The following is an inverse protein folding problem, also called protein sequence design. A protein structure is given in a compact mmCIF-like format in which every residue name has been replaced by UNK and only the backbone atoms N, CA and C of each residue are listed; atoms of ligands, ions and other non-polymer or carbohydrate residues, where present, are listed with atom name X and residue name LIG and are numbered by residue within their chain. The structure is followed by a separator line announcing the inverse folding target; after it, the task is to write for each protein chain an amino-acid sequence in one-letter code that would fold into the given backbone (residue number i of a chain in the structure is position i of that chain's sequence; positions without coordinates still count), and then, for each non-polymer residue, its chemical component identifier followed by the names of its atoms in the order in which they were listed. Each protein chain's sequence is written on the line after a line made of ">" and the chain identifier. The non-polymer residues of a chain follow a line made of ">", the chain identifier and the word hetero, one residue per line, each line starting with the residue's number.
data_IF_308382103910
#
_entry.id   IF_308382103910
#
_cell.length_a   1.000
_cell.length_b   1.000
_cell.length_c   1.000
_cell.angle_alpha   90.00
_cell.angle_beta   90.00
_cell.angle_gamma   90.00
#
_symmetry.space_group_name_H-M   'P 1'
#
loop_
_entity.id
_entity.type
_entity.pdbx_description
1 polymer ?
#
# COMPACT_ATOMS: atom_id res chain seq x y z
N UNK A 1 -16.03 17.09 51.29
CA UNK A 1 -15.31 16.39 51.86
C UNK A 1 -15.79 14.95 51.51
N UNK A 2 -15.95 14.59 50.65
CA UNK A 2 -16.75 13.41 50.76
C UNK A 2 -15.78 12.79 48.97
N UNK A 3 -15.84 11.33 50.01
CA UNK A 3 -15.48 10.44 48.74
C UNK A 3 -16.09 9.59 47.88
N UNK A 4 -15.76 9.87 46.39
CA UNK A 4 -16.15 8.84 45.68
C UNK A 4 -15.35 7.96 45.51
N UNK A 5 -16.08 6.15 45.52
CA UNK A 5 -15.40 5.33 44.59
C UNK A 5 -16.40 4.70 43.64
N UNK A 6 -15.81 4.50 42.54
CA UNK A 6 -16.29 4.04 41.49
C UNK A 6 -15.07 3.13 40.74
N UNK A 7 -14.90 2.12 40.50
CA UNK A 7 -14.97 0.92 39.66
C UNK A 7 -14.78 1.28 38.10
N UNK A 8 -13.82 0.97 37.71
CA UNK A 8 -13.37 0.66 36.02
C UNK A 8 -12.60 -0.87 35.84
N UNK A 9 -13.66 -1.60 36.01
CA UNK A 9 -13.19 -3.02 35.89
C UNK A 9 -14.23 -3.05 33.91
N UNK A 10 -13.25 -3.37 33.21
CA UNK A 10 -13.22 -4.56 32.33
C UNK A 10 -14.75 -4.42 30.95
N UNK A 11 -14.00 -3.23 30.12
CA UNK A 11 -14.86 -3.67 28.62
C UNK A 11 -13.88 -3.43 27.72
N UNK A 12 -12.80 -4.17 27.18
CA UNK A 12 -12.35 -4.50 26.09
C UNK A 12 -12.49 -6.06 25.55
N UNK A 13 -13.63 -6.37 25.06
CA UNK A 13 -13.79 -8.25 24.68
C UNK A 13 -15.01 -7.29 23.91
N UNK A 14 -15.58 -6.82 22.86
CA UNK A 14 -16.27 -6.44 21.87
C UNK A 14 -15.68 -6.42 20.80
N UNK A 15 -15.61 -7.10 20.28
CA UNK A 15 -15.74 -6.98 18.40
C UNK A 15 -14.67 -6.59 17.36
N UNK A 16 -13.05 -7.26 16.89
CA UNK A 16 -13.18 -7.62 15.58
C UNK A 16 -14.04 -7.78 14.61
N UNK A 17 -14.74 -8.39 14.97
CA UNK A 17 -15.83 -8.57 14.22
C UNK A 17 -16.60 -7.40 13.00
N UNK A 18 -16.97 -6.82 14.31
CA UNK A 18 -17.63 -5.16 13.87
C UNK A 18 -17.06 -4.29 13.37
N UNK A 19 -15.52 -4.21 12.93
CA UNK A 19 -15.04 -3.47 12.35
C UNK A 19 -14.46 -3.40 10.57
N UNK A 20 -14.46 -4.44 10.30
CA UNK A 20 -14.74 -4.95 8.99
C UNK A 20 -15.82 -3.72 7.92
N UNK A 21 -17.12 -3.63 8.49
CA UNK A 21 -18.59 -3.46 7.91
C UNK A 21 -18.48 -2.19 8.12
N UNK A 22 -17.86 -0.90 9.11
CA UNK A 22 -17.89 0.19 9.09
C UNK A 22 -16.87 1.48 9.18
N UNK A 23 -15.94 1.23 8.50
CA UNK A 23 -15.08 1.85 8.39
C UNK A 23 -14.61 2.24 6.69
N UNK A 24 -15.64 2.22 5.69
CA UNK A 24 -15.68 2.73 4.49
C UNK A 24 -16.62 3.25 3.62
N UNK A 25 -17.46 4.17 4.45
CA UNK A 25 -18.27 5.23 4.29
C UNK A 25 -17.94 7.07 4.79
N UNK A 26 -17.10 7.55 4.19
CA UNK A 26 -17.27 8.98 3.98
C UNK A 26 -17.94 9.42 2.26
N UNK A 27 -19.10 9.97 2.44
CA UNK A 27 -18.95 11.26 1.07
C UNK A 27 -18.37 10.81 -0.17
N UNK A 28 -19.38 9.84 -0.95
CA UNK A 28 -19.32 9.82 -2.35
C UNK A 28 -20.90 10.58 -2.77
N UNK A 29 -20.51 11.55 -3.12
CA UNK A 29 -21.99 12.21 -3.50
C UNK A 29 -21.91 11.61 -4.76
N UNK A 30 -22.90 10.65 -5.66
CA UNK A 30 -23.29 10.12 -6.90
C UNK A 30 -24.19 11.34 -6.88
N UNK A 31 -24.27 11.65 -8.39
CA UNK A 31 -25.36 12.31 -8.60
C UNK A 31 -26.41 12.60 -8.82
N UNK A 32 -27.34 13.37 -8.63
CA UNK A 32 -29.13 13.07 -8.26
C UNK A 32 -29.46 13.00 -9.68
N UNK A 33 -29.76 11.68 -9.68
CA UNK A 33 -30.47 10.51 -10.63
C UNK A 33 -31.21 10.51 -9.54
N UNK A 34 -32.70 11.21 -9.43
CA UNK A 34 -33.79 9.88 -8.61
C UNK A 34 -33.80 8.46 -9.15
N UNK A 35 -33.62 7.55 -8.11
CA UNK A 35 -34.06 6.14 -8.40
C UNK A 35 -35.46 6.32 -9.02
N UNK A 36 -35.84 5.41 -10.32
CA UNK A 36 -36.47 5.42 -10.57
C UNK A 36 -37.09 3.81 -9.71
N UNK A 37 -37.84 3.47 -9.36
CA UNK A 37 -38.47 2.43 -7.88
C UNK A 37 -38.30 1.14 -8.59
N UNK A 38 -37.29 0.87 -9.31
CA UNK A 38 -36.91 -0.22 -10.00
C UNK A 38 -35.66 -1.17 -9.70
N UNK A 39 -35.05 -0.44 -9.11
CA UNK A 39 -33.20 -0.49 -8.18
C UNK A 39 -33.51 -1.60 -6.97
N UNK A 40 -34.17 -3.07 -7.18
CA UNK A 40 -34.72 -3.67 -6.13
C UNK A 40 -33.43 -4.75 -6.39
N UNK A 41 -32.35 -4.95 -6.87
CA UNK A 41 -31.89 -6.02 -7.19
C UNK A 41 -31.12 -6.44 -6.52
N UNK A 42 -30.59 -5.73 -4.82
CA UNK A 42 -30.17 -5.99 -3.77
C UNK A 42 -31.40 -6.07 -2.48
N UNK A 43 -32.44 -5.99 -2.93
CA UNK A 43 -33.12 -6.38 -1.81
C UNK A 43 -32.71 -7.42 -0.89
N UNK A 44 -33.63 -7.26 0.57
CA UNK A 44 -33.16 -8.15 2.41
C UNK A 44 -33.39 -9.66 1.56
N UNK A 45 -34.79 -9.88 0.94
CA UNK A 45 -34.55 -11.16 0.04
C UNK A 45 -33.86 -11.80 -0.95
N UNK A 46 -32.98 -10.83 -2.33
CA UNK A 46 -32.08 -11.50 -2.38
C UNK A 46 -30.73 -11.43 -2.14
N UNK A 47 -30.70 -10.84 -1.11
CA UNK A 47 -29.43 -11.01 -0.74
C UNK A 47 -29.11 -12.24 0.19
N UNK A 48 -30.81 -12.81 1.18
CA UNK A 48 -30.76 -13.87 1.91
C UNK A 48 -30.87 -15.08 0.81
N UNK A 49 -31.23 -14.85 -0.48
CA UNK A 49 -31.52 -16.46 -1.85
C UNK A 49 -29.31 -16.34 -1.78
N UNK A 50 -28.85 -15.28 -1.94
CA UNK A 50 -27.16 -15.23 -2.30
C UNK A 50 -26.64 -16.42 -1.25
N UNK A 51 -27.24 -15.60 0.23
CA UNK A 51 -26.21 -15.87 1.13
C UNK A 51 -26.83 -17.66 1.59
N UNK A 52 -27.68 -17.92 1.20
CA UNK A 52 -28.46 -19.40 1.61
C UNK A 52 -26.92 -20.05 1.78
N UNK A 53 -26.13 -20.42 0.70
CA UNK A 53 -24.98 -21.66 0.84
C UNK A 53 -24.46 -21.14 2.02
N UNK A 54 -23.85 -20.20 2.54
CA UNK A 54 -23.05 -19.48 3.24
C UNK A 54 -23.60 -20.20 4.93
N UNK A 55 -23.26 -21.17 5.52
CA UNK A 55 -23.38 -21.62 7.46
C UNK A 55 -22.41 -20.89 8.11
N UNK A 56 -22.75 -20.54 9.25
CA UNK A 56 -22.24 -20.22 10.49
C UNK A 56 -21.15 -21.69 11.20
N UNK A 57 -20.52 -21.52 10.45
CA UNK A 57 -19.71 -22.61 10.69
C UNK A 57 -18.99 -22.66 12.48
N UNK A 58 -19.80 -23.28 13.29
CA UNK A 58 -19.48 -23.57 14.65
C UNK A 58 -17.86 -24.17 14.53
N UNK A 59 -17.52 -23.11 15.66
CA UNK A 59 -15.72 -23.08 15.74
C UNK A 59 -15.68 -24.40 16.33
N UNK A 60 -14.84 -25.08 15.35
CA UNK A 60 -14.10 -26.62 15.56
C UNK A 60 -12.85 -26.19 16.19
N UNK A 61 -13.04 -26.77 17.29
CA UNK A 61 -11.89 -26.87 18.76
C UNK A 61 -10.38 -26.19 17.69
N UNK A 62 -10.28 -26.71 16.90
CA UNK A 62 -8.90 -26.92 16.06
C UNK A 62 -8.81 -26.19 15.06
N UNK A 63 -9.68 -25.01 14.32
CA UNK A 63 -9.64 -24.31 13.24
C UNK A 63 -9.22 -22.97 14.11
N UNK A 64 -7.74 -22.17 13.55
CA UNK A 64 -7.33 -20.68 14.16
C UNK A 64 -7.76 -20.23 12.67
N UNK A 65 -8.41 -19.15 12.68
CA UNK A 65 -8.71 -18.79 11.00
C UNK A 65 -7.58 -17.55 10.91
N UNK A 66 -6.49 -18.19 10.58
CA UNK A 66 -5.45 -16.76 9.98
C UNK A 66 -5.50 -16.85 8.55
N UNK A 67 -5.42 -15.21 8.43
CA UNK A 67 -5.05 -14.47 7.07
C UNK A 67 -3.74 -13.95 6.95
N UNK A 68 -2.88 -14.28 6.19
CA UNK A 68 -3.61 -15.52 4.86
C UNK A 68 -3.18 -16.52 5.60
N UNK A 69 -3.57 -17.43 5.33
CA UNK A 69 -3.52 -19.07 5.57
C UNK A 69 -1.65 -19.90 5.62
N UNK A 70 -0.91 -19.75 6.52
CA UNK A 70 0.15 -20.68 6.48
C UNK A 70 0.30 -21.46 5.66
N UNK A 71 1.61 -21.62 4.98
CA UNK A 71 1.61 -22.53 4.09
C UNK A 71 1.85 -24.16 4.47
N UNK A 72 2.61 -24.35 5.77
CA UNK A 72 2.13 -25.52 7.03
C UNK A 72 2.13 -25.03 8.49
N UNK A 73 1.01 -26.08 8.35
CA UNK A 73 0.71 -25.85 10.38
C UNK A 73 0.57 -27.45 10.81
N UNK A 74 1.49 -27.22 11.75
CA UNK A 74 1.60 -28.44 12.48
C UNK A 74 0.88 -28.17 13.93
N UNK A 75 0.09 -29.48 14.30
CA UNK A 75 -0.58 -29.34 15.93
C UNK A 75 -0.90 -30.84 16.05
N UNK A 76 -0.37 -31.02 17.04
CA UNK A 76 -0.94 -32.34 17.88
C UNK A 76 -2.25 -32.68 17.96
N UNK A 77 -2.75 -33.70 17.50
CA UNK A 77 -4.03 -33.90 17.61
C UNK A 77 -4.65 -34.39 19.26
N UNK A 78 -3.51 -34.03 20.36
CA UNK A 78 -3.60 -34.63 21.61
C UNK A 78 -3.31 -33.19 22.37
N UNK A 79 -3.41 -32.09 21.88
CA UNK A 79 -2.61 -30.34 21.96
C UNK A 79 -3.44 -29.98 23.34
N UNK A 80 -3.31 -29.29 24.35
CA UNK A 80 -3.72 -28.62 24.92
C UNK A 80 -3.65 -27.52 24.44
N UNK A 81 -4.88 -26.93 24.99
CA UNK A 81 -5.25 -25.58 24.39
C UNK A 81 -4.65 -24.31 25.70
N UNK A 82 -3.72 -23.22 25.18
CA UNK A 82 -3.47 -21.87 25.87
C UNK A 82 -3.95 -20.98 25.60
N UNK A 83 -4.53 -19.32 26.28
CA UNK A 83 -4.83 -18.15 25.85
C UNK A 83 -3.29 -17.26 26.23
N UNK A 84 -2.70 -16.90 24.96
CA UNK A 84 -1.83 -15.95 24.87
C UNK A 84 -2.33 -14.64 25.19
N UNK A 85 -1.75 -14.04 26.65
CA UNK A 85 -1.95 -12.99 27.60
C UNK A 85 -1.85 -11.96 26.70
N UNK A 86 -2.45 -10.96 26.67
CA UNK A 86 -1.90 -9.49 26.60
C UNK A 86 -0.53 -8.84 26.85
N UNK A 87 0.01 -9.13 28.15
CA UNK A 87 1.52 -8.68 28.29
C UNK A 87 1.86 -9.96 28.12
N UNK A 88 3.11 -9.74 27.10
CA UNK A 88 4.15 -10.89 26.84
C UNK A 88 5.50 -10.24 27.41
N UNK A 89 6.86 -11.02 27.73
CA UNK A 89 8.12 -10.80 27.43
C UNK A 89 8.33 -11.13 26.33
N UNK A 90 9.09 -10.32 25.60
CA UNK A 90 9.67 -10.00 24.19
C UNK A 90 11.39 -9.84 24.55
N UNK A 91 12.08 -11.17 24.21
CA UNK A 91 13.52 -11.56 23.84
C UNK A 91 13.98 -11.85 22.37
N UNK A 92 14.59 -10.55 22.38
CA UNK A 92 15.28 -10.71 20.96
C UNK A 92 17.01 -11.19 21.46
N UNK A 93 17.30 -11.97 20.15
CA UNK A 93 18.74 -12.01 20.21
C UNK A 93 19.40 -11.07 19.43
N UNK A 94 18.85 -10.01 18.82
CA UNK A 94 19.45 -9.40 18.18
C UNK A 94 18.79 -7.64 18.41
N UNK A 95 19.46 -7.05 18.08
CA UNK A 95 18.60 -5.44 18.17
C UNK A 95 18.16 -5.49 16.81
N UNK A 96 16.34 -5.24 16.78
CA UNK A 96 15.48 -5.37 15.90
C UNK A 96 15.45 -4.24 15.04
N UNK A 97 15.67 -3.68 13.66
CA UNK A 97 15.72 -2.33 12.73
C UNK A 97 14.04 -2.05 12.62
N UNK A 98 13.14 -2.46 13.63
CA UNK A 98 12.22 -1.45 13.75
C UNK A 98 11.29 -1.57 15.41
N UNK A 99 10.45 -0.62 15.15
CA UNK A 99 10.05 -0.67 17.27
C UNK A 99 8.98 -1.90 17.67
N UNK A 100 9.46 -2.41 18.32
CA UNK A 100 8.95 -3.70 19.48
C UNK A 100 7.65 -3.16 19.91
N UNK A 101 6.62 -4.00 19.77
CA UNK A 101 5.29 -4.36 21.17
C UNK A 101 6.01 -3.95 22.26
N UNK A 102 5.18 -2.85 22.94
CA UNK A 102 5.76 -3.32 24.73
C UNK A 102 5.86 -4.48 25.12
N UNK A 103 6.69 -4.49 25.60
CA UNK A 103 7.65 -6.16 26.12
C UNK A 103 7.54 -5.65 28.06
N UNK A 104 6.63 -6.80 28.49
CA UNK A 104 6.64 -7.04 30.11
C UNK A 104 8.00 -7.73 30.97
N UNK A 105 8.54 -7.61 31.15
CA UNK A 105 9.51 -7.83 31.95
C UNK A 105 9.09 -9.09 33.48
N UNK A 106 7.96 -8.88 33.59
CA UNK A 106 7.37 -9.54 34.65
C UNK A 106 6.31 -10.88 33.80
N UNK A 107 5.79 -10.97 32.72
CA UNK A 107 5.20 -11.96 32.00
C UNK A 107 5.47 -13.03 31.97
N UNK A 108 4.64 -13.69 32.19
CA UNK A 108 4.47 -15.49 32.07
C UNK A 108 4.67 -15.58 30.96
N UNK A 109 4.22 -15.31 29.71
CA UNK A 109 4.39 -15.51 28.73
C UNK A 109 5.59 -14.96 27.79
N UNK A 110 6.60 -16.21 27.53
CA UNK A 110 7.85 -15.46 26.67
C UNK A 110 7.84 -15.40 24.73
N UNK A 111 8.23 -14.43 24.41
CA UNK A 111 8.43 -14.58 22.75
C UNK A 111 9.72 -14.62 22.63
N UNK A 112 10.56 -15.29 22.31
CA UNK A 112 12.01 -15.38 21.63
C UNK A 112 12.11 -15.10 20.38
N UNK A 113 12.89 -14.38 20.17
CA UNK A 113 12.88 -13.55 18.83
C UNK A 113 14.58 -14.03 17.89
N UNK A 114 14.47 -14.80 16.73
CA UNK A 114 15.67 -15.03 16.58
C UNK A 114 16.11 -15.02 14.78
N UNK A 115 16.76 -14.42 14.59
CA UNK A 115 16.74 -14.28 13.05
C UNK A 115 18.79 -13.85 12.84
N UNK A 116 18.94 -14.87 11.72
CA UNK A 116 20.32 -15.32 11.33
C UNK A 116 21.09 -13.72 10.52
N UNK A 117 20.62 -12.86 9.86
CA UNK A 117 21.47 -11.97 9.29
C UNK A 117 20.89 -10.43 9.79
N UNK A 118 22.02 -10.19 10.45
CA UNK A 118 22.07 -8.71 10.60
C UNK A 118 22.27 -8.38 9.85
N UNK A 119 21.47 -7.24 8.55
CA UNK A 119 21.69 -6.34 7.57
C UNK A 119 22.75 -5.28 8.39
N UNK A 120 23.75 -5.25 8.15
CA UNK A 120 25.13 -4.16 8.22
C UNK A 120 24.19 -2.89 8.15
N UNK A 121 23.42 -2.61 9.38
CA UNK A 121 22.80 -1.23 9.27
C UNK A 121 21.34 -1.53 8.26
N UNK A 122 20.42 -1.89 8.86
CA UNK A 122 19.11 -1.63 8.68
C UNK A 122 18.14 -1.11 7.05
N UNK A 123 18.53 -2.00 6.35
CA UNK A 123 18.20 -2.01 4.81
C UNK A 123 17.07 -1.57 4.52
N UNK A 124 16.63 -0.73 3.54
CA UNK A 124 15.42 -0.77 2.93
C UNK A 124 14.94 -2.01 2.22
N UNK A 125 13.50 -2.36 2.46
CA UNK A 125 12.79 -3.95 1.93
C UNK A 125 13.20 -3.92 0.53
N UNK A 126 14.01 -5.09 0.24
CA UNK A 126 14.21 -5.51 -1.26
C UNK A 126 12.65 -6.25 -2.06
N UNK A 127 12.50 -6.82 -3.21
CA UNK A 127 12.26 -7.33 -3.98
C UNK A 127 12.86 -8.59 -3.57
N UNK A 128 12.05 -9.68 -3.61
CA UNK A 128 12.76 -10.80 -3.22
C UNK A 128 13.41 -11.83 -1.64
N UNK A 129 13.57 -10.46 -1.51
CA UNK A 129 14.15 -10.23 0.12
C UNK A 129 13.51 -12.03 0.99
N UNK A 130 14.34 -12.26 1.75
CA UNK A 130 13.85 -13.85 1.96
C UNK A 130 12.79 -13.46 3.30
N UNK A 131 11.06 -13.78 2.96
CA UNK A 131 10.19 -12.99 4.15
C UNK A 131 10.12 -14.82 4.97
N UNK A 132 10.22 -16.02 4.65
CA UNK A 132 9.69 -17.28 5.23
C UNK A 132 10.25 -17.13 6.37
N UNK A 133 9.81 -17.94 7.71
CA UNK A 133 9.63 -17.98 8.71
C UNK A 133 9.22 -19.03 9.74
N UNK A 134 9.72 -19.48 10.65
CA UNK A 134 9.15 -20.43 11.58
C UNK A 134 8.36 -20.01 12.78
N UNK A 135 7.42 -20.30 13.21
CA UNK A 135 6.80 -19.89 14.73
C UNK A 135 6.62 -21.05 15.70
N UNK A 136 7.25 -21.45 16.40
CA UNK A 136 6.70 -22.71 17.47
C UNK A 136 6.31 -22.07 18.88
N UNK A 137 5.03 -22.69 18.82
CA UNK A 137 4.53 -22.31 20.19
C UNK A 137 4.40 -23.19 21.22
N UNK A 138 4.86 -23.14 22.90
CA UNK A 138 5.18 -24.66 23.57
C UNK A 138 3.96 -24.81 24.35
N UNK A 139 3.23 -25.95 25.51
CA UNK A 139 2.75 -26.03 26.47
C UNK A 139 3.05 -24.92 27.30
N UNK A 140 4.62 -24.50 27.70
CA UNK A 140 4.94 -23.91 28.62
C UNK A 140 5.00 -23.11 28.85
N UNK A 141 4.22 -22.02 28.13
CA UNK A 141 4.15 -20.21 27.44
C UNK A 141 5.26 -19.81 26.91
N UNK A 142 5.41 -20.84 26.22
CA UNK A 142 6.53 -20.03 25.57
C UNK A 142 6.78 -20.16 24.01
N UNK A 143 6.45 -18.94 23.07
CA UNK A 143 6.81 -19.05 21.99
C UNK A 143 8.72 -18.71 21.28
N UNK A 144 8.90 -19.62 19.91
CA UNK A 144 9.71 -19.16 19.54
C UNK A 144 9.90 -18.79 18.47
N UNK A 145 9.97 -17.70 17.32
CA UNK A 145 10.35 -17.21 15.84
C UNK A 145 12.00 -16.83 15.35
N UNK A 146 11.51 -17.45 14.41
CA UNK A 146 12.95 -17.96 13.77
C UNK A 146 12.67 -17.30 12.46
N UNK A 147 13.48 -16.48 11.96
CA UNK A 147 13.74 -16.53 10.54
C UNK A 147 15.09 -15.72 9.56
N UNK A 148 15.08 -16.30 8.72
CA UNK A 148 16.29 -15.59 7.98
C UNK A 148 16.53 -14.30 7.90
N UNK A 149 15.62 -13.61 7.77
CA UNK A 149 15.32 -12.01 7.94
C UNK A 149 14.86 -11.23 8.67
N UNK A 150 15.11 -10.04 9.29
CA UNK A 150 13.51 -9.37 9.90
C UNK A 150 12.47 -9.31 9.39
N UNK A 151 12.25 -9.72 7.78
CA UNK A 151 10.97 -9.11 6.88
C UNK A 151 10.00 -10.58 7.43
N UNK A 152 11.16 -11.69 7.47
CA UNK A 152 9.99 -13.32 8.40
C UNK A 152 9.51 -12.69 9.12
N UNK A 153 10.64 -12.32 10.41
CA UNK A 153 10.53 -11.82 11.44
C UNK A 153 8.93 -11.12 11.74
N UNK A 154 8.65 -9.85 10.59
CA UNK A 154 7.45 -9.03 10.90
C UNK A 154 6.54 -9.79 10.17
N UNK A 155 6.74 -10.96 9.24
CA UNK A 155 5.41 -11.64 8.95
C UNK A 155 5.11 -12.79 9.92
N UNK A 156 5.83 -13.14 10.80
CA UNK A 156 5.79 -14.15 12.18
C UNK A 156 4.94 -13.34 13.10
N UNK A 157 5.39 -12.30 13.39
CA UNK A 157 4.71 -10.87 14.10
C UNK A 157 3.22 -11.26 13.99
N UNK A 158 3.16 -11.02 12.58
CA UNK A 158 1.80 -10.86 12.00
C UNK A 158 0.81 -11.78 12.46
N UNK A 159 1.61 -13.14 11.93
CA UNK A 159 0.77 -14.08 12.51
C UNK A 159 0.46 -14.50 13.83
N UNK A 160 1.39 -14.37 14.99
CA UNK A 160 1.12 -14.62 16.19
C UNK A 160 0.64 -13.30 16.94
N UNK A 161 0.58 -12.14 16.36
CA UNK A 161 -0.97 -11.50 16.93
C UNK A 161 -1.84 -11.80 16.30
N UNK A 162 -2.34 -12.47 14.81
CA UNK A 162 -3.58 -13.14 14.48
C UNK A 162 -3.80 -14.00 15.61
N UNK A 163 -3.22 -15.19 16.65
CA UNK A 163 -3.26 -15.91 17.16
C UNK A 163 -3.12 -15.87 18.40
N UNK A 164 -3.11 -14.18 19.13
CA UNK A 164 -3.34 -14.00 20.14
C UNK A 164 -4.96 -13.07 20.10
N UNK A 165 -5.45 -13.26 19.58
CA UNK A 165 -6.75 -12.45 19.26
C UNK A 165 -7.64 -13.77 18.99
N UNK A 166 -6.75 -14.90 18.97
CA UNK A 166 -7.76 -16.47 19.75
C UNK A 166 -7.74 -16.37 20.52
N UNK A 167 -8.94 -17.01 21.66
CA UNK A 167 -9.30 -17.24 22.87
C UNK A 167 -8.27 -18.36 23.50
N UNK A 168 -8.42 -19.58 22.13
CA UNK A 168 -7.82 -20.67 22.70
C UNK A 168 -6.68 -20.72 21.33
N UNK A 169 -5.57 -21.40 21.47
CA UNK A 169 -4.53 -21.69 20.76
C UNK A 169 -3.81 -22.84 20.89
N UNK A 170 -4.15 -24.32 19.78
CA UNK A 170 -3.41 -25.69 20.30
C UNK A 170 -1.71 -25.63 20.75
N UNK A 171 -1.44 -26.30 21.49
CA UNK A 171 -0.16 -25.95 21.85
C UNK A 171 0.48 -27.60 21.80
N UNK A 172 1.22 -28.16 21.50
CA UNK A 172 1.91 -27.66 20.63
C UNK A 172 1.91 -27.05 19.20
N UNK A 173 2.60 -26.22 18.70
CA UNK A 173 1.91 -25.61 17.35
C UNK A 173 3.59 -24.79 16.72
N UNK A 174 3.50 -25.73 15.68
CA UNK A 174 4.38 -25.63 14.86
C UNK A 174 4.48 -24.55 13.35
N UNK A 175 4.22 -23.30 13.00
CA UNK A 175 3.97 -22.88 11.52
C UNK A 175 4.96 -22.84 11.15
N UNK A 176 4.96 -22.98 9.66
CA UNK A 176 5.83 -22.90 8.77
C UNK A 176 5.39 -21.52 7.39
N UNK A 177 6.01 -20.72 7.13
CA UNK A 177 5.37 -20.00 6.42
C UNK A 177 6.63 -19.24 5.24
N UNK A 178 5.61 -19.17 4.33
CA UNK A 178 6.69 -18.34 3.02
C UNK A 178 5.40 -17.79 2.00
N UNK A 179 5.74 -16.72 1.73
CA UNK A 179 5.09 -15.98 0.56
C UNK A 179 4.85 -16.70 -1.17
N UNK A 180 3.61 -17.08 -1.21
CA UNK A 180 3.38 -17.65 -2.53
C UNK A 180 4.44 -16.62 -3.73
N UNK A 181 3.96 -15.43 -3.66
CA UNK A 181 4.05 -14.67 -4.56
C UNK A 181 5.23 -13.57 -3.77
N UNK A 182 5.99 -13.28 -4.45
CA UNK A 182 7.04 -11.81 -4.42
C UNK A 182 6.32 -10.75 -4.49
N UNK A 183 5.42 -10.37 -4.39
CA UNK A 183 5.08 -8.64 -5.00
C UNK A 183 3.70 -9.23 -4.83
N UNK A 184 3.28 -8.40 -3.74
CA UNK A 184 1.63 -8.62 -2.99
C UNK A 184 1.35 -7.46 -2.60
N UNK A 185 0.31 -6.47 -3.73
CA UNK A 185 0.59 -4.87 -4.00
C UNK A 185 -0.85 -4.39 -3.51
N UNK A 186 -0.77 -3.00 -3.15
CA UNK A 186 -2.16 -2.75 -2.99
C UNK A 186 -1.77 -1.08 -3.26
N UNK A 187 -2.71 -0.65 -4.49
CA UNK A 187 -2.94 0.65 -5.10
C UNK A 187 -3.67 1.74 -4.17
N UNK A 188 -2.96 3.22 -4.28
CA UNK A 188 -3.81 4.11 -3.67
C UNK A 188 -3.92 5.21 -4.66
N UNK A 189 -4.87 5.73 -5.25
CA UNK A 189 -5.01 6.48 -6.07
C UNK A 189 -5.63 7.66 -4.72
N UNK A 190 -4.32 8.55 -4.98
CA UNK A 190 -4.70 9.58 -3.74
C UNK A 190 -4.63 10.88 -4.67
N UNK A 191 -4.42 11.12 -6.41
CA UNK A 191 -4.75 12.18 -7.16
C UNK A 191 -5.71 12.65 -7.09
N UNK A 192 -7.00 12.08 -7.05
CA UNK A 192 -8.22 11.84 -7.51
C UNK A 192 -9.16 12.88 -6.48
N UNK A 193 -8.79 11.67 -5.38
CA UNK A 193 -9.31 13.02 -3.98
C UNK A 193 -8.26 12.75 -2.81
N UNK A 194 -7.33 13.82 -2.06
CA UNK A 194 -6.36 13.22 -1.40
C UNK A 194 -6.48 12.96 -0.01
N UNK A 195 -5.86 12.04 0.40
CA UNK A 195 -6.06 10.81 1.06
C UNK A 195 -4.81 11.16 2.60
N UNK A 196 -5.50 12.20 3.70
CA UNK A 196 -4.59 12.17 4.84
C UNK A 196 -3.27 11.22 4.80
N UNK A 197 -2.52 11.67 5.35
CA UNK A 197 -1.10 10.56 5.91
C UNK A 197 -1.55 9.47 6.65
N UNK A 198 -2.38 9.93 8.09
CA UNK A 198 -2.49 8.95 8.80
C UNK A 198 -3.72 7.87 8.66
N UNK A 199 -4.51 8.62 7.43
CA UNK A 199 -5.42 6.78 7.00
C UNK A 199 -4.34 6.03 5.94
N UNK A 200 -3.45 6.62 5.08
CA UNK A 200 -1.90 6.10 4.37
C UNK A 200 -1.93 4.76 5.42
N UNK A 201 -1.03 5.63 6.68
CA UNK A 201 -0.16 4.63 7.38
C UNK A 201 -1.09 3.67 8.34
N UNK A 202 -2.96 3.95 9.13
CA UNK A 202 -3.74 2.72 8.84
C UNK A 202 -3.78 1.94 7.64
N UNK A 203 -4.00 2.19 6.47
CA UNK A 203 -3.97 1.18 5.41
C UNK A 203 -2.33 0.08 5.37
N UNK A 204 -1.15 0.67 5.79
CA UNK A 204 0.14 0.21 5.74
C UNK A 204 -0.39 -0.86 7.11
N UNK A 205 -1.08 -0.68 8.06
CA UNK A 205 -1.15 -1.04 9.58
C UNK A 205 -1.81 -2.76 9.06
N UNK A 206 -2.89 -2.43 8.44
CA UNK A 206 -3.41 -3.35 7.90
C UNK A 206 -2.78 -4.48 6.46
N UNK A 207 -2.38 -3.76 5.80
CA UNK A 207 -1.10 -4.42 5.06
C UNK A 207 -0.15 -5.54 5.28
N UNK A 208 0.09 -4.78 6.68
CA UNK A 208 1.64 -5.52 7.07
C UNK A 208 0.80 -6.94 8.09
N UNK A 209 -1.10 -6.60 8.72
CA UNK A 209 -1.21 -7.77 9.30
C UNK A 209 -1.68 -8.90 8.11
N UNK A 210 -2.05 -8.49 6.82
CA UNK A 210 -2.26 -9.56 5.80
C UNK A 210 -1.25 -9.88 4.84
N UNK A 211 0.09 -9.20 5.54
CA UNK A 211 1.42 -9.78 5.01
C UNK A 211 1.71 -9.14 3.31
N UNK A 212 0.84 -7.76 3.14
CA UNK A 212 1.14 -7.18 2.04
C UNK A 212 2.73 -6.33 2.20
N UNK A 213 3.28 -6.38 0.70
CA UNK A 213 4.33 -5.91 0.99
C UNK A 213 4.36 -4.90 -0.07
N UNK A 214 3.51 -4.24 -0.88
CA UNK A 214 4.23 -2.67 -1.74
C UNK A 214 2.83 -2.01 -1.67
N UNK A 215 2.95 -0.63 -1.33
CA UNK A 215 1.91 0.49 -1.60
C UNK A 215 2.58 1.18 -2.67
N UNK A 216 1.73 0.87 -3.69
CA UNK A 216 1.53 1.44 -5.08
C UNK A 216 0.91 2.73 -4.85
N UNK A 217 1.36 3.71 -5.06
CA UNK A 217 0.80 5.49 -4.40
C UNK A 217 0.74 6.01 -5.79
N UNK A 218 -0.52 6.28 -6.58
CA UNK A 218 -0.51 7.06 -7.68
C UNK A 218 -0.88 8.70 -7.17
N UNK A 219 -0.11 8.91 -7.60
CA UNK A 219 0.33 10.58 -6.61
C UNK A 219 0.00 11.77 -7.54
N UNK A 220 -0.16 11.67 -9.24
CA UNK A 220 -0.27 12.42 -9.65
C UNK A 220 -1.58 11.73 -11.32
N UNK A 221 -2.52 13.08 -11.31
CA UNK A 221 -3.53 12.13 -12.23
C UNK A 221 -3.89 13.95 -12.83
N UNK A 222 -4.84 13.86 -13.85
CA UNK A 222 -6.15 15.10 -14.11
C UNK A 222 -6.45 16.09 -13.21
N UNK A 223 -6.44 15.67 -12.27
CA UNK A 223 -7.34 16.23 -10.74
C UNK A 223 -6.37 16.68 -9.99
N UNK A 224 -5.65 16.18 -9.81
CA UNK A 224 -4.48 16.76 -9.02
C UNK A 224 -2.94 16.15 -8.75
N UNK A 225 -1.96 16.80 -8.12
CA UNK A 225 -0.73 16.50 -8.33
C UNK A 225 -0.39 16.69 -6.80
N UNK A 226 0.17 15.64 -5.87
CA UNK A 226 -0.19 15.10 -5.00
C UNK A 226 1.43 15.36 -4.05
N UNK A 227 2.53 15.57 -4.60
CA UNK A 227 3.83 15.22 -3.82
C UNK A 227 4.59 16.47 -4.08
N UNK A 228 5.27 17.15 -3.38
CA UNK A 228 6.27 18.69 -3.46
C UNK A 228 7.37 18.08 -4.20
N UNK A 229 7.30 18.89 -4.88
CA UNK A 229 8.35 19.13 -5.87
C UNK A 229 9.24 20.44 -5.64
N UNK A 230 10.62 20.31 -4.95
CA UNK A 230 11.30 21.37 -5.23
C UNK A 230 11.94 22.01 -5.89
N UNK A 231 12.16 21.33 -7.15
CA UNK A 231 12.76 21.81 -7.63
C UNK A 231 11.61 22.46 -9.04
N UNK A 232 10.27 22.05 -8.91
CA UNK A 232 9.27 22.21 -9.62
C UNK A 232 8.27 22.27 -8.86
N UNK A 233 7.82 23.52 -7.95
CA UNK A 233 6.94 24.24 -6.60
C UNK A 233 5.48 24.46 -7.25
N UNK A 234 5.50 24.50 -8.82
CA UNK A 234 4.19 24.73 -9.18
C UNK A 234 3.59 23.41 -10.09
N UNK A 235 3.77 22.57 -9.34
CA UNK A 235 2.93 21.03 -9.94
C UNK A 235 1.83 20.90 -8.72
N UNK A 236 1.76 20.99 -7.34
CA UNK A 236 0.69 21.17 -7.11
C UNK A 236 0.30 22.17 -6.05
N UNK A 237 -0.89 22.17 -5.61
CA UNK A 237 -1.79 23.55 -5.44
C UNK A 237 -1.26 23.94 -3.89
N UNK A 238 -1.12 24.52 -3.28
CA UNK A 238 -1.29 25.40 -1.88
C UNK A 238 -2.14 24.45 -0.42
N UNK A 239 -3.37 23.49 -1.16
CA UNK A 239 -4.34 23.03 -0.40
C UNK A 239 -3.93 21.57 -0.02
N UNK A 240 -4.09 20.97 -1.24
CA UNK A 240 -3.84 18.97 -0.95
C UNK A 240 -2.62 18.64 -1.31
N UNK A 241 -1.70 18.52 -1.10
CA UNK A 241 -0.22 17.90 -1.48
C UNK A 241 0.13 17.29 -0.24
N UNK A 242 1.41 16.52 -0.11
CA UNK A 242 2.29 15.85 1.09
C UNK A 242 3.67 16.94 0.80
N UNK A 243 4.19 17.28 1.53
CA UNK A 243 5.50 17.86 1.58
C UNK A 243 6.20 16.01 1.48
N UNK A 244 7.25 16.55 1.34
CA UNK A 244 8.80 15.48 0.98
C UNK A 244 9.34 15.25 2.27
N UNK A 245 8.97 15.91 3.46
CA UNK A 245 9.22 15.77 4.84
C UNK A 245 7.81 14.58 5.25
N UNK A 246 6.79 14.72 5.21
CA UNK A 246 5.94 13.51 5.10
C UNK A 246 5.87 12.15 4.49
N UNK A 247 6.45 12.73 3.14
CA UNK A 247 6.66 11.25 2.23
C UNK A 247 7.78 10.47 3.18
N UNK A 248 8.84 11.47 3.41
CA UNK A 248 10.07 10.57 4.12
C UNK A 248 9.66 9.45 5.35
N UNK A 249 8.48 10.40 6.15
CA UNK A 249 8.35 9.98 7.86
C UNK A 249 7.57 8.57 6.98
N UNK A 250 6.56 8.71 6.16
CA UNK A 250 5.22 7.89 5.26
C UNK A 250 6.23 6.49 4.83
N UNK A 251 7.23 6.87 4.17
CA UNK A 251 8.52 5.69 3.82
C UNK A 251 9.32 4.99 4.82
N UNK A 252 9.64 5.75 5.80
CA UNK A 252 10.26 5.12 7.15
C UNK A 252 9.08 4.52 8.13
N UNK A 253 8.03 5.06 7.73
CA UNK A 253 7.00 4.41 8.58
C UNK A 253 6.14 2.66 8.09
N UNK A 254 6.39 2.48 6.42
CA UNK A 254 6.22 1.41 5.54
C UNK A 254 7.05 0.32 5.60
N UNK A 255 8.87 1.24 5.96
CA UNK A 255 9.93 0.40 6.05
C UNK A 255 10.03 -0.15 7.42
N UNK A 256 9.75 -0.02 8.76
CA UNK A 256 9.28 -0.21 9.78
C UNK A 256 8.69 -1.74 9.77
N UNK A 257 7.91 -1.70 8.72
CA UNK A 257 6.14 -2.82 8.57
C UNK A 257 6.93 -3.73 6.94
N UNK A 258 8.05 -3.49 6.89
CA UNK A 258 8.48 -4.01 5.50
C UNK A 258 7.64 -3.99 4.14
N UNK A 259 6.97 -2.86 3.98
CA UNK A 259 6.13 -2.54 2.93
C UNK A 259 7.19 -1.72 2.06
N UNK A 260 7.26 -1.86 0.99
CA UNK A 260 7.99 -1.04 -0.38
C UNK A 260 6.80 -0.38 -0.79
N UNK A 261 7.26 1.60 -0.80
CA UNK A 261 6.26 2.55 -1.26
C UNK A 261 7.06 2.55 -2.80
N UNK A 262 5.90 1.94 -4.17
CA UNK A 262 6.28 2.13 -5.56
C UNK A 262 5.69 3.58 -5.59
N UNK A 263 6.57 4.70 -5.75
CA UNK A 263 5.71 6.23 -6.68
C UNK A 263 4.92 6.08 -7.87
N UNK A 264 3.91 6.41 -8.52
CA UNK A 264 3.02 6.27 -9.56
C UNK A 264 3.29 7.95 -9.94
N UNK A 265 3.79 8.46 -11.08
CA UNK A 265 3.09 9.63 -11.65
C UNK A 265 3.13 9.20 -12.93
N UNK A 266 1.96 9.24 -13.26
CA UNK A 266 1.01 9.17 -14.50
C UNK A 266 1.79 10.31 -16.21
N UNK A 267 1.56 9.43 -16.50
CA UNK A 267 2.32 10.16 -17.94
C UNK A 267 2.52 9.02 -19.21
N UNK A 268 2.00 9.55 -20.71
CA UNK A 268 1.97 10.54 -20.91
C UNK A 268 0.67 11.43 -21.13
N UNK A 269 -0.77 10.37 -20.69
CA UNK A 269 -1.37 10.88 -20.22
C UNK A 269 -1.78 11.19 -19.20
N UNK A 270 -3.28 11.68 -19.00
CA UNK A 270 -3.44 11.65 -17.05
C UNK A 270 -2.67 12.76 -16.56
N UNK A 271 -2.50 14.43 -17.39
CA UNK A 271 -1.60 14.76 -17.06
C UNK A 271 -2.21 16.63 -17.02
N UNK A 272 -3.10 16.81 -16.90
CA UNK A 272 -3.67 17.64 -16.74
C UNK A 272 -3.18 18.76 -15.71
N UNK A 273 -3.08 18.29 -14.30
CA UNK A 273 -2.80 18.89 -13.41
C UNK A 273 -0.78 19.64 -13.29
N UNK A 274 -0.10 18.90 -14.67
CA UNK A 274 1.23 19.23 -14.71
C UNK A 274 1.49 20.89 -15.08
N UNK A 275 0.37 20.61 -16.46
CA UNK A 275 0.31 21.69 -17.20
C UNK A 275 -0.38 23.20 -16.45
N UNK A 276 -0.57 22.85 -15.23
CA UNK A 276 -0.95 24.55 -14.10
C UNK A 276 -0.37 25.24 -14.10
N UNK A 277 1.15 24.32 -13.62
CA UNK A 277 2.21 24.94 -13.17
C UNK A 277 3.27 24.74 -14.83
N UNK A 278 3.28 24.42 -15.53
CA UNK A 278 4.07 24.19 -16.85
C UNK A 278 4.01 23.78 -17.72
N UNK A 279 2.88 24.26 -18.66
CA UNK A 279 1.92 24.70 -19.70
C UNK A 279 3.13 24.30 -21.31
N UNK A 280 3.87 24.35 -21.25
CA UNK A 280 5.01 24.29 -21.96
C UNK A 280 5.01 22.82 -21.92
N UNK A 281 5.20 21.57 -21.32
CA UNK A 281 5.13 20.30 -21.02
C UNK A 281 3.77 19.30 -22.30
N UNK A 282 2.31 20.65 -22.76
CA UNK A 282 1.39 19.86 -22.89
C UNK A 282 1.83 20.14 -24.68
N UNK A 283 1.17 19.26 -25.32
CA UNK A 283 0.77 19.16 -26.69
C UNK A 283 0.33 20.75 -27.16
N UNK A 284 -1.23 20.55 -26.79
CA UNK A 284 -1.74 22.22 -27.25
C UNK A 284 -1.36 22.98 -26.22
N UNK A 285 -0.94 24.19 -26.48
CA UNK A 285 -0.30 25.52 -25.77
C UNK A 285 -2.18 26.35 -25.58
N UNK A 286 -2.40 25.82 -24.36
CA UNK A 286 -3.94 26.57 -23.84
C UNK A 286 -3.08 28.16 -23.08
N UNK A 287 -4.18 29.04 -23.04
CA UNK A 287 -3.72 30.02 -22.03
C UNK A 287 -3.51 30.01 -20.84
N UNK A 288 -4.11 29.00 -20.45
CA UNK A 288 -4.49 28.41 -19.06
C UNK A 288 -4.79 26.81 -18.89
N UNK A 289 -4.48 26.07 -17.78
CA UNK A 289 -4.95 25.05 -17.61
C UNK A 289 -5.89 25.10 -16.11
N UNK A 290 -6.46 24.07 -15.97
CA UNK A 290 -7.36 23.98 -14.68
C UNK A 290 -7.35 22.75 -14.19
N UNK A 291 -7.51 22.30 -12.82
CA UNK A 291 -7.87 20.72 -12.27
C UNK A 291 -8.78 20.43 -13.28
N UNK A 292 -8.93 19.30 -13.61
CA UNK A 292 -9.91 18.64 -14.15
C UNK A 292 -10.99 17.93 -12.71
N UNK A 293 -12.52 18.50 -13.17
CA UNK A 293 -13.28 18.21 -12.55
C UNK A 293 -13.95 16.68 -12.63
N UNK A 294 -13.72 16.56 -13.79
CA UNK A 294 -15.12 14.57 -13.94
C UNK A 294 -14.18 13.99 -14.06
N UNK A 295 -14.28 12.55 -14.01
CA UNK A 295 -13.30 10.76 -14.24
C UNK A 295 -13.67 11.37 -15.80
N UNK A 296 -13.02 10.14 -16.11
CA UNK A 296 -12.66 9.82 -17.60
C UNK A 296 -11.59 10.48 -18.02
N UNK A 297 -11.18 9.68 -19.49
CA UNK A 297 -9.85 10.40 -20.46
C UNK A 297 -9.99 11.74 -20.86
N UNK A 298 -9.18 12.16 -21.07
CA UNK A 298 -8.75 13.59 -21.11
C UNK A 298 -7.95 14.09 -22.59
N UNK A 299 -8.35 14.57 -23.05
CA UNK A 299 -7.74 14.95 -24.23
C UNK A 299 -5.98 15.56 -24.18
N UNK A 300 -5.81 16.02 -22.83
CA UNK A 300 -4.81 16.34 -22.24
C UNK A 300 -3.81 15.68 -22.54
N UNK A 301 -2.59 15.85 -23.40
CA UNK A 301 -1.31 14.78 -23.42
C UNK A 301 -0.24 15.62 -23.10
N UNK A 302 0.99 14.88 -22.90
CA UNK A 302 2.28 15.63 -22.83
C UNK A 302 2.63 15.67 -24.41
N UNK A 303 3.03 16.71 -24.66
CA UNK A 303 4.34 16.51 -25.87
C UNK A 303 5.62 15.74 -25.53
N UNK A 304 5.22 14.57 -26.53
CA UNK A 304 6.37 13.50 -25.99
C UNK A 304 7.54 14.03 -27.19
N UNK A 305 7.44 14.59 -28.36
CA UNK A 305 8.19 15.16 -29.40
C UNK A 305 9.41 15.82 -28.63
N UNK A 306 9.39 16.63 -27.68
CA UNK A 306 9.88 18.08 -27.09
C UNK A 306 11.15 17.49 -26.57
N UNK A 307 12.49 17.97 -26.86
CA UNK A 307 13.78 17.72 -25.86
C UNK A 307 13.56 18.09 -24.43
N UNK A 308 12.74 19.34 -24.68
CA UNK A 308 12.40 20.20 -23.14
C UNK A 308 11.79 19.23 -22.22
N UNK A 309 10.60 18.08 -23.22
CA UNK A 309 10.02 17.55 -21.88
C UNK A 309 10.94 16.36 -21.16
N UNK A 310 11.68 15.83 -22.05
CA UNK A 310 13.01 15.08 -21.27
C UNK A 310 13.75 15.65 -20.59
N UNK A 311 13.95 16.79 -20.46
CA UNK A 311 15.10 17.58 -19.86
C UNK A 311 14.27 17.80 -18.41
N UNK A 312 13.02 17.94 -18.46
CA UNK A 312 12.34 18.77 -17.32
C UNK A 312 12.09 17.39 -16.09
N UNK A 313 11.76 16.04 -17.23
CA UNK A 313 11.29 14.94 -16.90
C UNK A 313 13.01 13.86 -15.86
N UNK A 314 13.92 14.72 -16.93
CA UNK A 314 15.12 13.86 -15.66
C UNK A 314 15.46 14.67 -14.58
N UNK A 315 15.50 16.06 -14.60
CA UNK A 315 15.42 16.72 -13.39
C UNK A 315 14.59 16.99 -12.55
N UNK A 316 12.96 16.14 -12.72
CA UNK A 316 11.89 15.54 -11.81
C UNK A 316 12.42 14.14 -11.12
N UNK A 317 12.50 13.26 -12.47
CA UNK A 317 13.14 11.92 -11.41
C UNK A 317 14.29 12.05 -10.59
N UNK A 318 15.48 12.50 -11.25
CA UNK A 318 16.43 12.92 -10.25
C UNK A 318 16.22 13.32 -8.77
N UNK A 319 14.86 13.86 -8.55
CA UNK A 319 14.45 14.57 -7.35
C UNK A 319 13.42 13.55 -7.04
N UNK A 320 12.99 12.95 -7.28
CA UNK A 320 11.71 12.05 -6.63
C UNK A 320 12.52 10.09 -6.39
N UNK A 321 13.51 10.32 -7.26
CA UNK A 321 14.04 8.99 -7.18
C UNK A 321 15.04 8.74 -5.80
N UNK A 322 15.56 10.10 -5.50
CA UNK A 322 16.54 10.32 -4.08
C UNK A 322 15.51 10.18 -3.25
N UNK A 323 13.98 10.60 -3.36
CA UNK A 323 12.83 10.56 -2.19
C UNK A 323 12.65 9.07 -1.82
N UNK A 324 12.66 8.53 -3.24
CA UNK A 324 11.87 6.75 -3.03
C UNK A 324 12.89 5.99 -3.12
N UNK A 325 13.23 5.39 -2.21
CA UNK A 325 14.08 4.46 -2.20
C UNK A 325 14.44 2.80 -2.82
N UNK A 326 12.99 3.01 -3.26
CA UNK A 326 12.54 1.47 -3.91
C UNK A 326 13.09 1.65 -5.38
N UNK A 327 13.53 0.20 -6.01
CA UNK A 327 13.97 0.27 -7.10
C UNK A 327 12.80 0.44 -8.42
N UNK A 328 11.62 0.20 -8.02
CA UNK A 328 10.51 0.19 -8.54
C UNK A 328 9.88 1.85 -8.65
N UNK A 329 10.38 2.51 -9.61
CA UNK A 329 9.42 3.18 -10.52
C UNK A 329 8.32 3.68 -11.10
N UNK A 330 6.92 3.91 -10.95
CA UNK A 330 5.90 3.67 -11.91
C UNK A 330 5.75 5.09 -12.89
N UNK A 331 5.50 5.24 -14.47
CA UNK A 331 5.26 5.92 -15.27
C UNK A 331 3.81 6.56 -15.55
N UNK A 332 2.52 4.83 -15.15
CA UNK A 332 1.77 4.95 -15.54
C UNK A 332 1.16 4.67 -16.85
N UNK A 333 0.75 5.32 -18.06
CA UNK A 333 0.65 5.29 -19.78
C UNK A 333 -0.53 4.26 -19.57
N UNK A 334 -1.68 4.31 -19.02
CA UNK A 334 -3.11 4.11 -19.47
C UNK A 334 -3.40 4.90 -19.83
N UNK A 335 -4.88 4.92 -20.83
CA UNK A 335 -6.12 5.33 -20.89
C UNK A 335 -5.30 6.65 -22.72
N UNK A 336 -4.08 6.29 -23.06
CA UNK A 336 -3.93 7.48 -23.51
C UNK A 336 -4.27 8.01 -25.21
N UNK A 337 -5.24 8.24 -25.14
CA UNK A 337 -6.06 8.77 -25.96
C UNK A 337 -5.13 9.89 -27.34
N UNK A 338 -5.39 9.60 -28.50
CA UNK A 338 -4.37 10.29 -28.89
C UNK A 338 -5.12 11.69 -30.04
N UNK A 339 -6.21 11.99 -29.73
CA UNK A 339 -6.49 13.42 -29.81
C UNK A 339 -5.73 14.65 -30.15
N UNK A 340 -4.91 15.30 -29.08
CA UNK A 340 -4.51 16.36 -29.18
C UNK A 340 -2.95 16.54 -30.13
N UNK A 341 -2.54 15.10 -29.82
CA UNK A 341 -1.51 14.24 -30.77
C UNK A 341 -1.52 14.37 -32.26
N UNK A 342 -2.97 13.92 -32.55
CA UNK A 342 -3.65 13.65 -34.32
C UNK A 342 -3.52 15.31 -34.66
N UNK A 343 -3.80 16.12 -33.89
CA UNK A 343 -4.02 17.21 -34.38
C UNK A 343 -3.05 18.21 -34.20
N UNK A 344 -1.55 17.99 -33.63
CA UNK A 344 -0.57 18.30 -33.87
C UNK A 344 -0.20 18.41 -35.03
N UNK A 345 -0.01 19.53 -36.18
CA UNK A 345 1.11 19.41 -37.03
C UNK A 345 2.27 19.34 -36.99
N UNK A 346 3.18 19.39 -35.57
CA UNK A 346 4.35 19.21 -34.99
C UNK A 346 4.52 18.08 -35.08
N UNK A 347 3.97 17.40 -34.43
CA UNK A 347 3.88 15.75 -33.71
C UNK A 347 3.49 14.83 -35.14
N UNK A 348 2.46 15.21 -35.87
CA UNK A 348 2.30 14.55 -37.54
C UNK A 348 4.07 14.56 -38.45
N UNK A 349 4.54 15.75 -38.53
CA UNK A 349 5.77 16.07 -38.52
C UNK A 349 7.25 15.31 -37.92
N UNK A 350 6.91 15.11 -36.52
CA UNK A 350 7.53 13.97 -35.90
C UNK A 350 7.37 12.80 -36.28
N UNK A 351 6.44 12.29 -36.40
CA UNK A 351 6.29 10.50 -36.62
C UNK A 351 6.49 10.33 -37.97
N UNK A 352 6.23 11.19 -38.84
CA UNK A 352 6.54 11.36 -40.18
C UNK A 352 8.26 10.56 -40.92
N UNK A 353 9.20 11.81 -39.56
CA UNK A 353 10.22 11.63 -39.87
C UNK A 353 11.11 10.67 -39.13
N UNK A 354 10.46 10.27 -37.82
CA UNK A 354 11.05 9.50 -36.47
C UNK A 354 10.43 7.86 -37.49
N UNK A 355 9.70 7.86 -38.56
CA UNK A 355 9.22 6.53 -38.98
C UNK A 355 8.56 6.01 -37.92
N UNK A 356 7.50 6.95 -36.78
CA UNK A 356 6.51 6.46 -36.47
C UNK A 356 5.18 6.18 -37.11
N UNK A 357 4.64 5.36 -36.78
CA UNK A 357 3.10 4.74 -37.59
C UNK A 357 1.61 5.05 -37.52
N UNK A 358 1.69 5.04 -35.80
CA UNK A 358 0.50 5.56 -34.70
C UNK A 358 0.88 5.98 -33.61
N UNK A 359 0.14 6.43 -32.85
CA UNK A 359 0.10 6.99 -31.48
C UNK A 359 0.43 5.82 -30.40
N UNK A 360 0.12 4.69 -30.62
CA UNK A 360 1.05 3.50 -30.06
C UNK A 360 2.54 3.35 -30.16
N UNK A 361 2.87 4.01 -31.40
CA UNK A 361 4.22 3.49 -31.59
C UNK A 361 4.84 5.61 -30.69
N UNK A 362 4.37 6.40 -30.87
CA UNK A 362 4.65 7.67 -30.23
C UNK A 362 4.68 6.97 -28.85
N UNK A 363 3.96 6.40 -27.91
CA UNK A 363 4.08 6.30 -26.73
C UNK A 363 4.54 5.65 -26.95
N UNK A 364 5.80 4.45 -27.29
CA UNK A 364 6.27 3.57 -26.67
C UNK A 364 7.70 4.10 -27.12
N UNK A 365 7.63 5.35 -28.04
CA UNK A 365 8.84 5.84 -28.33
C UNK A 365 8.77 6.61 -26.97
N UNK A 366 8.36 7.28 -26.20
CA UNK A 366 7.93 7.96 -24.84
C UNK A 366 8.32 7.13 -23.94
N UNK A 367 8.13 5.81 -23.71
CA UNK A 367 8.37 4.87 -22.98
C UNK A 367 9.93 4.64 -22.37
N UNK A 368 10.33 4.23 -23.77
CA UNK A 368 11.69 4.05 -24.04
C UNK A 368 12.31 5.02 -23.71
N UNK A 369 12.26 6.04 -24.03
CA UNK A 369 13.05 7.48 -23.58
C UNK A 369 12.80 7.56 -22.17
N UNK A 370 11.88 7.26 -21.40
CA UNK A 370 11.68 7.37 -19.63
C UNK A 370 12.08 5.96 -19.24
N UNK A 371 12.80 5.56 -19.90
CA UNK A 371 13.38 4.08 -19.48
C UNK A 371 14.38 4.15 -18.94
N UNK A 372 15.27 4.95 -20.46
CA UNK A 372 16.82 5.45 -20.49
C UNK A 372 17.03 6.15 -19.47
N UNK A 373 15.96 7.36 -18.99
CA UNK A 373 16.40 8.06 -18.01
C UNK A 373 16.33 7.45 -16.65
N UNK A 374 15.13 6.59 -16.18
CA UNK A 374 15.56 6.08 -15.19
C UNK A 374 16.13 5.18 -14.82
N UNK A 375 16.64 4.35 -15.67
CA UNK A 375 17.87 3.34 -15.87
C UNK A 375 19.22 4.19 -15.22
N UNK A 376 19.36 5.80 -15.59
CA UNK A 376 20.55 6.09 -14.89
C UNK A 376 20.70 6.46 -13.10
N UNK A 377 19.21 6.28 -12.54
CA UNK A 377 18.84 6.76 -11.62
C UNK A 377 18.83 5.13 -10.79
N UNK A 378 18.93 4.13 -11.45
CA UNK A 378 19.19 2.85 -11.26
C UNK A 378 17.66 2.42 -10.81
N UNK A 379 16.60 2.45 -11.00
CA UNK A 379 15.27 2.51 -11.47
C UNK A 379 15.31 1.88 -12.53
#
# INVERSE_FOLDING_TARGET
>A
MLKAVSIVTCLATISIYFLLINIIYPYVCWSKHRPSDDDSYMSPPTATFINKRLTRVCSNRYRFNLMPMPSKIIASNRATTIRIPSMIRIEAKHSLPFPIPKSFNNASFILSIEYEYDMNNNPYPTLGIDESYQLNITSNNRALLRAKTYVGILRGLSTFEQLRSHEKVPTPLAIFDKPRFIWRGLMLDVARHFIPISIIQKTINFMHLVKMNVLHLHLSDDQGFRLESKRFPRLHDSHAFYSQSDMQNLIEYARQRAIRIVPEFDMPAHTSAWFIGYPHLATTQKSSYHLEKTWGVKNATMDVTRPSTYDFLDKFFSEMTQLFPDRYFHIGGDECEPYEWMESEQIQKFLKKERLYSHQDLQAYFNRRIEKILTKYNR
#
